data_IF_834092343198
#
_entry.id   IF_834092343198
#
_cell.length_a   1.000
_cell.length_b   1.000
_cell.length_c   1.000
_cell.angle_alpha   90.00
_cell.angle_beta   90.00
_cell.angle_gamma   90.00
#
_symmetry.space_group_name_H-M   'P 1'
#
loop_
_entity.id
_entity.type
_entity.pdbx_description
1 polymer ?
#
# COMPACT_ATOMS: atom_id res chain seq x y z
N UNK A 1 57.73 -38.18 25.58
CA UNK A 1 56.81 -38.34 24.45
C UNK A 1 55.38 -37.50 24.60
N UNK A 2 55.05 -36.86 25.80
CA UNK A 2 53.85 -36.05 25.88
C UNK A 2 54.24 -34.91 25.00
N UNK A 3 55.09 -34.27 25.32
CA UNK A 3 55.13 -32.50 24.49
C UNK A 3 55.14 -32.06 23.29
N UNK A 4 55.06 -33.47 22.30
CA UNK A 4 54.90 -33.72 21.31
C UNK A 4 53.16 -33.20 20.60
N UNK A 5 52.03 -33.72 21.67
CA UNK A 5 51.04 -33.58 21.10
C UNK A 5 49.95 -32.61 21.71
N UNK A 6 51.11 -32.01 23.05
CA UNK A 6 50.23 -30.61 23.18
C UNK A 6 50.50 -29.30 22.11
N UNK A 7 51.66 -29.43 21.00
CA UNK A 7 51.39 -28.09 20.22
C UNK A 7 50.38 -28.90 18.46
N UNK A 8 50.36 -30.05 18.41
CA UNK A 8 49.37 -30.15 17.75
C UNK A 8 47.61 -29.73 17.69
N UNK A 9 47.39 -29.25 18.93
CA UNK A 9 45.75 -29.04 19.84
C UNK A 9 46.07 -27.98 19.91
N UNK A 10 47.29 -27.23 19.92
CA UNK A 10 46.97 -26.00 19.91
C UNK A 10 46.97 -24.71 18.34
N UNK A 11 47.59 -26.02 17.39
CA UNK A 11 47.50 -25.51 16.24
C UNK A 11 46.22 -25.20 15.60
N UNK A 12 45.50 -26.58 15.75
CA UNK A 12 43.98 -26.90 15.26
C UNK A 12 42.83 -25.66 16.01
N UNK A 13 43.38 -24.80 16.92
CA UNK A 13 41.91 -24.33 17.78
C UNK A 13 42.26 -22.51 16.93
N UNK A 14 43.54 -22.26 16.25
CA UNK A 14 43.32 -20.90 16.23
C UNK A 14 42.97 -20.80 14.39
N UNK A 15 42.58 -21.91 13.90
CA UNK A 15 42.03 -21.67 12.10
C UNK A 15 40.33 -21.75 12.51
N UNK A 16 39.76 -21.60 13.39
CA UNK A 16 38.28 -21.30 13.54
C UNK A 16 37.94 -20.05 14.06
N UNK A 17 38.32 -18.77 13.24
CA UNK A 17 37.86 -17.30 13.69
C UNK A 17 38.06 -17.00 12.27
N UNK A 18 37.70 -17.58 11.60
CA UNK A 18 37.04 -16.45 9.93
C UNK A 18 35.56 -15.77 10.29
N UNK A 19 35.60 -14.88 10.91
CA UNK A 19 34.17 -14.39 10.81
C UNK A 19 33.57 -14.25 9.69
N UNK A 20 33.12 -15.05 8.90
CA UNK A 20 32.73 -14.20 7.56
C UNK A 20 31.26 -13.58 7.54
N UNK A 21 31.87 -12.28 7.86
CA UNK A 21 31.43 -10.68 8.44
C UNK A 21 30.50 -10.89 6.72
N UNK A 22 29.07 -11.25 7.06
CA UNK A 22 27.89 -11.00 5.85
C UNK A 22 28.21 -9.53 5.34
N UNK A 23 27.96 -9.20 3.82
CA UNK A 23 28.59 -7.70 3.37
C UNK A 23 26.76 -7.23 3.88
N UNK A 24 27.04 -5.99 4.38
CA UNK A 24 26.22 -5.43 4.67
C UNK A 24 25.27 -4.91 3.06
N UNK A 25 24.52 -4.82 3.29
CA UNK A 25 23.94 -4.28 2.01
C UNK A 25 24.43 -2.94 1.52
N UNK A 26 24.86 -2.91 0.98
CA UNK A 26 25.44 -1.53 0.63
C UNK A 26 25.17 -0.65 0.19
N UNK A 27 24.07 0.49 0.14
CA UNK A 27 23.27 1.81 -0.18
C UNK A 27 23.95 1.82 -1.45
N UNK A 28 23.51 2.45 -2.90
CA UNK A 28 23.97 2.73 -3.97
C UNK A 28 24.03 4.17 -3.96
N UNK A 29 23.83 4.56 -2.97
CA UNK A 29 23.98 6.29 -2.72
C UNK A 29 24.47 6.43 -1.22
N UNK A 30 25.42 6.82 -0.86
CA UNK A 30 26.24 6.95 0.41
C UNK A 30 25.08 7.53 1.19
N UNK A 31 24.58 7.24 2.87
CA UNK A 31 24.10 8.37 3.60
C UNK A 31 25.15 9.76 3.35
N UNK A 32 24.50 10.96 3.32
CA UNK A 32 25.22 12.30 3.45
C UNK A 32 26.38 12.13 4.69
N UNK A 33 27.16 12.83 4.47
CA UNK A 33 27.65 13.52 6.02
C UNK A 33 28.22 14.85 5.91
N UNK A 34 27.58 16.31 6.45
CA UNK A 34 26.68 15.88 7.41
C UNK A 34 25.39 15.30 7.35
N UNK A 35 24.90 14.66 8.16
CA UNK A 35 23.44 14.10 7.56
C UNK A 35 22.66 15.09 7.30
N UNK A 36 22.05 14.70 6.17
CA UNK A 36 20.50 15.55 5.61
C UNK A 36 19.55 14.30 5.27
N UNK A 37 18.38 14.49 5.63
CA UNK A 37 17.12 13.72 5.77
C UNK A 37 16.49 13.90 3.65
N UNK A 38 17.10 15.43 3.20
CA UNK A 38 17.04 15.48 1.61
C UNK A 38 17.93 15.93 0.97
N UNK A 39 18.19 14.76 0.29
CA UNK A 39 18.96 14.65 -0.61
C UNK A 39 18.64 14.54 -2.19
N UNK A 40 19.26 15.71 -2.62
CA UNK A 40 18.77 16.46 -3.60
C UNK A 40 20.22 16.36 -4.42
N UNK A 41 20.62 14.87 -5.25
CA UNK A 41 21.28 15.55 -6.06
C UNK A 41 21.03 16.07 -7.09
N UNK A 42 20.30 16.57 -8.04
CA UNK A 42 20.27 17.01 -9.26
C UNK A 42 19.28 18.36 -9.26
N UNK A 43 19.14 19.30 -8.04
CA UNK A 43 18.73 20.58 -7.81
C UNK A 43 17.49 21.14 -8.18
N UNK A 44 16.66 20.00 -7.86
CA UNK A 44 15.45 20.43 -8.54
C UNK A 44 14.56 20.43 -7.11
N UNK A 45 14.89 20.72 -6.21
CA UNK A 45 14.49 21.25 -4.77
C UNK A 45 15.07 22.72 -4.38
N UNK A 46 13.88 23.50 -4.64
CA UNK A 46 14.57 25.01 -3.74
C UNK A 46 14.68 25.11 -2.32
N UNK A 47 15.25 26.37 -1.98
CA UNK A 47 15.84 26.04 -0.98
C UNK A 47 15.06 26.58 0.02
N UNK A 48 14.08 26.56 0.10
CA UNK A 48 12.59 27.51 0.78
C UNK A 48 11.87 25.95 1.20
N UNK A 49 11.39 25.30 0.14
CA UNK A 49 10.99 23.70 0.36
C UNK A 49 11.62 22.49 0.97
N UNK A 50 12.89 22.92 0.71
CA UNK A 50 13.92 22.23 1.45
C UNK A 50 14.20 22.18 2.58
N UNK A 51 14.25 23.51 3.37
CA UNK A 51 14.25 24.01 4.62
C UNK A 51 12.75 23.51 5.40
N UNK A 52 11.42 23.70 4.73
CA UNK A 52 10.37 23.30 5.53
C UNK A 52 10.36 21.68 5.43
N UNK A 53 10.95 21.17 4.59
CA UNK A 53 10.90 19.45 5.17
C UNK A 53 11.81 19.12 5.97
N UNK A 54 12.93 19.88 5.93
CA UNK A 54 13.97 19.43 7.16
C UNK A 54 13.62 19.73 8.38
N UNK A 55 12.75 21.03 8.51
CA UNK A 55 11.83 21.32 9.92
C UNK A 55 10.82 20.07 10.22
N UNK A 56 10.23 20.26 9.24
CA UNK A 56 9.10 18.63 9.75
C UNK A 56 9.47 17.74 9.97
N UNK A 57 10.85 17.23 8.99
CA UNK A 57 11.82 16.52 10.02
C UNK A 57 11.77 15.89 10.73
N UNK A 58 12.42 17.02 11.64
CA UNK A 58 12.68 17.46 12.70
C UNK A 58 11.53 17.10 13.77
N UNK A 59 10.40 18.03 13.62
CA UNK A 59 9.64 17.64 14.41
C UNK A 59 8.62 16.70 14.42
N UNK A 60 8.73 16.11 13.18
CA UNK A 60 7.94 14.50 12.91
C UNK A 60 8.55 13.32 14.03
N UNK A 61 9.70 13.41 13.93
CA UNK A 61 11.06 12.56 14.94
C UNK A 61 10.41 13.14 15.94
N UNK A 62 10.82 13.85 16.84
CA UNK A 62 10.36 14.51 17.80
C UNK A 62 9.13 13.96 18.54
N UNK A 63 8.16 14.46 17.78
CA UNK A 63 6.73 13.96 17.99
C UNK A 63 5.79 12.71 18.04
N UNK A 64 6.63 12.59 17.04
CA UNK A 64 5.67 10.77 15.99
C UNK A 64 6.64 9.65 16.49
N UNK A 65 7.48 9.65 16.45
CA UNK A 65 8.93 8.90 16.23
C UNK A 65 9.02 8.60 14.70
N UNK A 66 8.46 8.89 14.03
CA UNK A 66 8.67 8.48 12.55
C UNK A 66 10.08 9.34 11.85
N UNK A 67 10.76 8.56 10.78
CA UNK A 67 11.40 9.01 10.13
C UNK A 67 10.90 9.50 8.85
N UNK A 68 11.52 10.08 7.77
CA UNK A 68 11.47 10.35 6.08
C UNK A 68 13.17 10.94 5.68
N UNK A 69 12.57 10.17 4.51
CA UNK A 69 13.83 10.92 3.50
C UNK A 69 13.08 10.82 2.07
N UNK A 70 13.92 12.16 1.63
CA UNK A 70 13.69 12.43 -0.16
C UNK A 70 15.24 12.03 -0.38
N UNK A 71 15.50 11.68 -1.78
CA UNK A 71 16.13 11.13 -2.42
C UNK A 71 16.11 11.74 -3.46
N UNK A 72 16.90 12.73 -4.55
CA UNK A 72 16.60 13.12 -5.79
C UNK A 72 17.48 12.35 -6.84
N UNK A 73 17.86 11.63 -7.90
CA UNK A 73 19.00 11.24 -8.62
C UNK A 73 18.62 11.48 -10.22
N UNK A 74 19.94 11.56 -10.92
CA UNK A 74 19.68 11.77 -12.26
C UNK A 74 18.71 10.58 -12.79
N UNK A 75 19.88 8.97 -12.50
CA UNK A 75 19.16 7.90 -12.68
C UNK A 75 19.79 6.71 -12.28
N UNK A 76 18.68 6.10 -11.92
CA UNK A 76 18.99 4.51 -11.57
C UNK A 76 19.84 3.71 -12.11
N UNK A 77 20.29 4.09 -13.00
CA UNK A 77 21.14 3.37 -14.07
C UNK A 77 20.46 2.28 -14.29
N UNK A 78 20.77 0.93 -14.78
CA UNK A 78 20.78 -0.24 -14.81
C UNK A 78 20.00 -1.12 -14.02
N UNK A 79 19.67 -0.22 -12.90
CA UNK A 79 18.40 -0.84 -11.72
C UNK A 79 17.23 -0.54 -11.93
N UNK A 80 16.09 -1.38 -11.73
CA UNK A 80 14.89 -0.64 -11.72
C UNK A 80 14.80 -0.07 -10.27
N UNK A 81 13.50 1.31 -10.12
CA UNK A 81 13.55 2.15 -9.41
C UNK A 81 13.13 1.37 -7.93
N UNK A 82 12.18 0.22 -8.14
CA UNK A 82 11.71 -0.49 -6.57
C UNK A 82 13.35 -1.05 -6.09
N UNK A 83 14.06 -1.40 -6.66
CA UNK A 83 15.57 -2.55 -5.90
C UNK A 83 16.55 -1.32 -5.82
N UNK A 84 16.31 -0.20 -6.28
CA UNK A 84 17.41 0.85 -6.31
C UNK A 84 16.73 1.80 -5.08
N UNK A 85 15.54 1.77 -4.67
CA UNK A 85 14.85 2.61 -3.61
C UNK A 85 14.91 1.39 -2.42
N UNK A 86 14.86 0.43 -2.75
CA UNK A 86 14.79 -0.75 -1.40
C UNK A 86 16.04 -0.65 -1.02
N UNK A 87 17.43 -0.64 -1.95
CA UNK A 87 18.60 -0.83 -1.28
C UNK A 87 19.23 0.62 -0.38
N UNK A 88 18.65 1.84 -0.81
CA UNK A 88 18.59 2.85 -0.20
C UNK A 88 18.05 2.77 0.87
N UNK A 89 16.90 2.36 1.06
CA UNK A 89 16.30 2.43 2.14
C UNK A 89 16.86 1.84 3.23
N UNK A 90 17.32 0.86 2.77
CA UNK A 90 17.59 -0.94 3.70
C UNK A 90 19.08 0.06 4.09
N UNK A 91 20.20 0.53 3.53
CA UNK A 91 21.21 1.11 3.64
C UNK A 91 21.54 2.34 4.45
N UNK A 92 20.51 3.01 4.01
CA UNK A 92 20.48 4.42 5.14
C UNK A 92 20.27 4.03 6.55
N UNK A 93 19.20 2.88 6.21
CA UNK A 93 18.27 2.33 7.91
C UNK A 93 17.74 3.44 8.34
N UNK A 94 16.62 4.02 7.75
CA UNK A 94 15.75 5.35 8.02
C UNK A 94 14.34 4.60 8.53
N UNK A 95 14.05 5.42 9.29
CA UNK A 95 13.10 4.85 10.75
C UNK A 95 14.42 4.54 12.42
N UNK A 96 13.32 4.55 13.25
CA UNK A 96 13.62 4.47 14.77
C UNK A 96 14.08 2.80 14.79
N UNK A 97 15.11 2.56 15.64
CA UNK A 97 15.21 1.59 16.49
C UNK A 97 14.12 0.96 17.45
N UNK A 98 13.48 1.90 17.87
CA UNK A 98 12.61 1.29 18.19
C UNK A 98 11.15 0.77 18.13
N UNK A 99 10.13 -0.03 18.70
CA UNK A 99 9.37 -1.12 18.40
C UNK A 99 8.42 -0.62 17.10
N UNK A 100 8.65 0.56 17.06
CA UNK A 100 7.55 1.52 16.05
C UNK A 100 8.30 1.47 14.19
N UNK A 101 9.87 1.14 14.41
CA UNK A 101 10.91 1.40 12.70
C UNK A 101 10.04 2.25 11.79
N UNK A 102 9.30 3.04 12.28
CA UNK A 102 8.68 4.04 11.37
C UNK A 102 9.39 4.52 10.28
N UNK A 103 9.47 4.19 9.03
CA UNK A 103 10.36 5.07 7.91
C UNK A 103 9.31 4.81 6.27
N UNK A 104 10.14 6.29 6.00
CA UNK A 104 9.60 6.41 4.67
C UNK A 104 10.76 7.07 3.81
N UNK A 105 10.58 6.78 2.73
CA UNK A 105 11.87 6.55 1.82
C UNK A 105 11.09 7.58 0.23
N UNK A 106 10.90 8.42 -0.37
CA UNK A 106 10.89 9.21 -1.29
C UNK A 106 12.08 8.98 -2.51
N UNK A 107 12.23 8.02 -3.32
CA UNK A 107 13.30 8.22 -4.20
C UNK A 107 12.70 9.04 -5.71
N UNK A 108 13.32 9.76 -5.88
CA UNK A 108 13.08 10.23 -7.67
C UNK A 108 14.04 10.29 -8.73
N UNK A 109 14.06 9.71 -9.84
CA UNK A 109 14.51 9.69 -10.72
C UNK A 109 14.78 10.26 -12.16
N UNK A 110 15.06 11.40 -11.92
CA UNK A 110 14.79 12.53 -12.86
C UNK A 110 14.78 12.28 -14.55
N UNK A 111 15.73 11.81 -14.85
CA UNK A 111 16.29 11.80 -16.21
C UNK A 111 15.10 10.26 -16.65
N UNK A 112 15.53 9.26 -16.00
CA UNK A 112 14.35 8.14 -16.00
C UNK A 112 12.80 8.58 -15.91
N UNK A 113 11.81 9.24 -15.42
CA UNK A 113 10.83 9.69 -15.11
C UNK A 113 10.15 8.62 -14.45
N UNK A 114 11.06 8.72 -13.49
CA UNK A 114 10.82 7.26 -12.50
C UNK A 114 10.38 7.91 -10.77
N UNK A 115 9.81 7.81 -9.94
CA UNK A 115 9.54 7.79 -8.99
C UNK A 115 9.19 6.24 -7.82
N UNK A 116 8.95 6.47 -6.83
CA UNK A 116 9.15 4.99 -5.97
C UNK A 116 8.98 5.72 -4.65
N UNK A 117 8.26 5.40 -3.41
CA UNK A 117 8.54 5.40 -2.26
C UNK A 117 8.49 4.16 -1.56
N UNK A 118 9.24 4.07 -0.80
CA UNK A 118 9.59 3.12 0.00
C UNK A 118 9.07 3.05 1.88
N UNK A 119 8.31 2.03 2.08
CA UNK A 119 7.84 2.06 3.46
C UNK A 119 7.74 0.85 4.53
N UNK A 120 8.20 1.38 5.41
CA UNK A 120 8.41 0.13 6.62
C UNK A 120 6.97 -0.66 6.79
N UNK A 121 7.81 -1.52 7.29
CA UNK A 121 5.97 -2.96 7.52
C UNK A 121 5.43 -2.06 8.64
N UNK A 122 6.18 -0.96 9.82
CA UNK A 122 5.06 -0.50 10.44
C UNK A 122 4.49 0.51 10.41
N UNK A 123 4.52 1.24 8.91
CA UNK A 123 3.84 2.33 8.42
C UNK A 123 2.72 1.71 7.57
N UNK A 124 3.19 0.65 6.98
CA UNK A 124 1.96 -0.06 5.77
C UNK A 124 0.36 -0.36 6.13
N UNK A 125 0.26 -0.31 7.64
CA UNK A 125 -1.48 -0.44 8.20
C UNK A 125 -2.15 0.91 7.94
N UNK A 126 -1.23 1.94 8.25
CA UNK A 126 -1.40 3.43 8.01
C UNK A 126 -1.31 4.03 6.91
N UNK A 127 -0.49 3.56 6.01
CA UNK A 127 -0.25 4.49 4.76
C UNK A 127 0.09 2.86 3.36
N UNK A 128 -0.74 2.40 3.50
CA UNK A 128 -1.15 1.29 2.66
C UNK A 128 -0.34 1.62 0.85
N UNK A 129 -0.38 0.74 0.12
CA UNK A 129 0.42 0.90 -1.02
C UNK A 129 -0.83 1.65 -1.95
N UNK A 130 -2.10 1.28 -2.01
CA UNK A 130 -2.89 2.04 -2.49
C UNK A 130 -3.06 3.22 -2.26
N UNK A 131 -2.58 4.13 -0.91
CA UNK A 131 -2.72 5.38 -0.34
C UNK A 131 -1.94 6.46 -1.13
N UNK A 132 -0.84 5.69 -0.92
CA UNK A 132 0.51 5.88 -1.60
C UNK A 132 0.73 6.13 -2.64
N UNK A 133 0.40 5.23 -3.55
CA UNK A 133 0.19 5.36 -5.41
C UNK A 133 -0.74 6.64 -5.54
N UNK A 134 -2.15 6.56 -4.69
CA UNK A 134 -2.98 7.54 -4.98
C UNK A 134 -2.92 8.90 -5.03
N UNK A 135 -2.12 9.07 -3.76
CA UNK A 135 -1.12 10.53 -3.56
C UNK A 135 -0.36 11.21 -4.63
N UNK A 136 0.34 10.41 -4.49
CA UNK A 136 1.25 10.38 -5.76
C UNK A 136 0.69 10.57 -7.27
N UNK A 137 -0.55 10.08 -7.77
CA UNK A 137 -1.34 10.42 -9.21
C UNK A 137 -1.83 11.39 -8.77
N UNK A 138 -2.13 12.09 -7.99
CA UNK A 138 -3.01 13.60 -7.38
C UNK A 138 -2.13 14.49 -7.34
N UNK A 139 -0.65 14.48 -6.53
CA UNK A 139 0.20 15.46 -6.65
C UNK A 139 1.51 15.61 -6.79
N UNK A 140 2.06 14.30 -7.05
CA UNK A 140 3.75 14.37 -7.76
C UNK A 140 3.23 14.11 -8.74
N UNK A 141 2.91 13.53 -9.74
CA UNK A 141 2.58 13.18 -11.17
C UNK A 141 2.36 14.55 -11.65
N UNK A 142 0.93 15.24 -11.51
CA UNK A 142 0.76 16.45 -12.39
C UNK A 142 1.88 17.49 -11.96
N UNK A 143 2.31 17.61 -10.89
CA UNK A 143 3.09 18.25 -10.47
C UNK A 143 5.04 18.30 -11.62
N UNK A 144 4.60 16.98 -11.83
CA UNK A 144 6.09 16.85 -12.34
C UNK A 144 6.24 17.09 -13.80
N UNK A 145 4.47 17.03 -14.19
CA UNK A 145 4.69 16.68 -16.26
C UNK A 145 4.46 18.63 -16.26
N UNK A 146 4.43 18.91 -15.51
CA UNK A 146 4.85 20.75 -15.29
C UNK A 146 5.93 20.84 -15.38
N UNK A 147 7.13 20.39 -14.96
CA UNK A 147 8.34 20.39 -14.45
C UNK A 147 8.25 20.92 -12.92
N UNK A 148 7.43 21.26 -12.08
CA UNK A 148 6.90 21.30 -10.66
C UNK A 148 7.92 20.40 -10.09
N UNK A 149 9.19 20.23 -9.94
CA UNK A 149 9.72 19.01 -9.09
C UNK A 149 9.20 19.27 -7.59
N UNK A 150 10.12 20.53 -7.04
CA UNK A 150 9.98 21.23 -5.92
C UNK A 150 8.23 20.77 -4.84
N UNK A 151 7.87 21.26 -5.57
CA UNK A 151 5.98 21.47 -5.41
C UNK A 151 5.68 19.74 -5.17
N UNK A 152 5.88 19.06 -6.65
CA UNK A 152 4.95 17.88 -6.38
C UNK A 152 6.04 17.17 -5.34
N UNK A 153 7.31 16.84 -4.85
CA UNK A 153 7.82 16.76 -3.92
C UNK A 153 7.04 17.16 -2.35
N UNK A 154 7.04 18.88 -2.11
CA UNK A 154 6.80 18.83 -1.15
C UNK A 154 4.70 18.39 -0.63
N UNK A 155 3.98 18.84 -1.98
CA UNK A 155 2.49 18.51 -1.86
C UNK A 155 2.81 16.51 -1.46
N UNK A 156 3.54 16.04 -1.76
CA UNK A 156 3.30 14.49 -1.35
C UNK A 156 3.78 14.10 -0.01
N UNK A 157 4.60 14.31 0.01
CA UNK A 157 4.95 14.26 2.13
C UNK A 157 3.83 15.34 2.72
N UNK A 158 3.61 15.99 1.97
CA UNK A 158 2.59 16.43 3.10
C UNK A 158 1.15 15.80 2.85
N UNK A 159 0.90 15.18 1.80
CA UNK A 159 -0.38 14.51 1.99
C UNK A 159 0.33 13.13 2.51
N UNK A 160 0.99 12.48 2.81
CA UNK A 160 1.85 11.45 3.00
C UNK A 160 1.49 11.29 4.95
N UNK A 161 2.66 12.48 5.70
CA UNK A 161 2.31 12.75 6.86
C UNK A 161 1.04 13.27 7.21
N UNK A 162 -0.34 14.26 6.49
CA UNK A 162 -1.11 14.42 7.03
C UNK A 162 -1.77 13.15 7.27
N UNK A 163 -1.84 12.14 6.62
CA UNK A 163 -2.76 10.87 6.36
C UNK A 163 -1.89 10.09 7.34
N UNK A 164 -0.71 9.95 7.69
CA UNK A 164 -0.18 9.49 9.21
C UNK A 164 -0.36 10.21 10.09
N UNK A 165 -1.05 11.84 10.35
CA UNK A 165 -1.28 12.41 11.64
C UNK A 165 -2.48 11.87 12.05
N UNK A 166 -3.27 11.92 10.93
CA UNK A 166 -4.99 11.55 10.76
C UNK A 166 -5.32 9.73 11.42
N UNK A 167 -4.54 9.34 11.05
CA UNK A 167 -4.19 7.72 11.46
C UNK A 167 -3.69 7.79 12.63
N UNK A 168 -3.04 8.02 13.48
CA UNK A 168 -2.20 7.94 14.40
C UNK A 168 -2.80 9.18 15.97
N UNK A 169 -3.81 10.21 14.94
CA UNK A 169 -4.04 11.30 16.15
C UNK A 169 -2.78 12.13 16.50
N UNK A 170 -1.60 12.09 15.66
CA UNK A 170 -0.73 13.45 16.12
C UNK A 170 -1.31 14.59 15.36
N UNK A 171 -0.44 15.54 15.54
CA UNK A 171 -0.26 17.06 14.73
C UNK A 171 0.76 17.32 14.59
N UNK A 172 2.09 17.36 13.58
CA UNK A 172 3.30 18.58 13.37
C UNK A 172 2.94 19.65 13.01
N UNK A 173 3.69 20.35 13.25
CA UNK A 173 3.73 21.89 12.99
C UNK A 173 4.74 22.06 10.93
N UNK A 174 4.17 22.71 10.70
CA UNK A 174 3.93 22.72 8.92
C UNK A 174 3.56 21.85 8.38
N UNK A 175 2.52 20.72 9.33
CA UNK A 175 1.88 19.72 8.33
C UNK A 175 0.41 20.39 8.24
N UNK A 176 -0.12 20.53 6.94
CA UNK A 176 -1.61 20.89 7.02
C UNK A 176 -2.28 19.60 6.13
N UNK A 177 -3.35 19.79 7.91
CA UNK A 177 -4.14 18.17 7.65
C UNK A 177 -5.14 18.11 6.54
N UNK A 178 -5.36 19.20 5.56
CA UNK A 178 -6.18 19.50 4.60
C UNK A 178 -6.07 18.22 3.32
N UNK A 179 -4.18 17.96 3.58
CA UNK A 179 -3.44 17.27 2.81
C UNK A 179 -4.03 15.74 2.98
N UNK A 180 -4.60 15.19 4.21
CA UNK A 180 -4.72 14.14 4.64
C UNK A 180 -5.56 13.52 3.30
N UNK A 181 -5.12 12.01 2.89
CA UNK A 181 -6.21 10.71 1.89
C UNK A 181 -6.73 10.87 2.73
N UNK A 182 -8.26 11.20 1.56
CA UNK A 182 -9.90 10.85 2.44
C UNK A 182 -10.16 9.73 1.03
N UNK A 183 -10.65 8.50 2.21
CA UNK A 183 -11.21 8.00 1.48
C UNK A 183 -12.49 8.38 -0.49
N UNK A 184 -12.44 8.34 -1.26
CA UNK A 184 -13.47 8.56 -1.55
C UNK A 184 -14.96 7.94 -1.02
N UNK A 185 -15.78 8.30 -0.51
CA UNK A 185 -16.75 7.81 -0.15
C UNK A 185 -17.50 7.12 -1.14
N UNK A 186 -17.54 5.91 -1.46
CA UNK A 186 -18.12 4.68 -2.38
C UNK A 186 -19.66 5.03 -1.80
N UNK A 187 -20.14 6.12 -2.94
CA UNK A 187 -21.60 5.77 -3.01
C UNK A 187 -21.79 4.44 -3.37
N UNK A 188 -22.59 4.07 -2.80
CA UNK A 188 -23.25 2.67 -3.05
C UNK A 188 -24.01 2.70 -3.63
N UNK A 189 -24.38 2.50 -5.47
CA UNK A 189 -25.23 2.52 -6.07
C UNK A 189 -26.71 2.72 -4.81
N UNK A 190 -27.02 3.75 -4.41
CA UNK A 190 -28.48 3.27 -4.14
C UNK A 190 -29.05 2.33 -4.95
N UNK A 191 -30.07 1.08 -4.67
CA UNK A 191 -30.52 0.97 -5.79
C UNK A 191 -31.74 1.97 -5.57
N UNK A 192 -31.84 2.57 -7.10
CA UNK A 192 -33.10 3.02 -7.45
C UNK A 192 -34.04 2.49 -7.50
N UNK A 193 -34.96 2.01 -6.32
CA UNK A 193 -35.88 0.95 -6.18
C UNK A 193 -36.78 2.03 -7.50
N UNK A 194 -36.81 1.56 -8.71
CA UNK A 194 -37.37 2.94 -9.67
C UNK A 194 -39.00 2.60 -9.28
N UNK A 195 -40.03 3.30 -8.80
CA UNK A 195 -40.81 3.81 -8.49
C UNK A 195 -42.01 2.78 -9.23
N UNK A 196 -41.21 2.64 -10.74
CA UNK A 196 -41.97 1.23 -11.42
C UNK A 196 -42.16 0.07 -10.95
N UNK A 197 -41.02 -0.77 -10.67
CA UNK A 197 -40.75 -1.96 -9.80
C UNK A 197 -41.47 -1.94 -8.36
N UNK A 198 -41.61 -0.90 -7.66
CA UNK A 198 -42.54 -0.96 -6.48
C UNK A 198 -44.23 -0.78 -7.06
N UNK A 199 -44.79 -0.27 -8.19
CA UNK A 199 -45.90 -0.49 -9.11
C UNK A 199 -46.04 -2.20 -9.46
N UNK A 200 -45.14 -2.22 -10.16
CA UNK A 200 -45.58 -3.69 -10.16
C UNK A 200 -45.34 -4.98 -9.21
N UNK A 201 -44.70 -4.69 -8.28
CA UNK A 201 -44.95 -6.00 -6.92
C UNK A 201 -46.27 -5.37 -6.44
N UNK A 202 -46.72 -4.15 -6.26
CA UNK A 202 -48.13 -4.23 -5.51
C UNK A 202 -49.23 -4.50 -7.02
N UNK A 203 -49.20 -4.32 -7.80
CA UNK A 203 -49.95 -5.43 -9.26
C UNK A 203 -49.97 -6.79 -8.96
N UNK A 204 -48.89 -7.38 -8.82
CA UNK A 204 -48.60 -8.52 -8.85
C UNK A 204 -49.45 -9.13 -7.33
N UNK A 205 -49.21 -8.61 -6.16
CA UNK A 205 -50.11 -9.32 -5.13
C UNK A 205 -51.43 -8.56 -4.95
N UNK A 206 -51.97 -7.71 -6.00
CA UNK A 206 -53.32 -7.54 -5.70
C UNK A 206 -53.76 -8.27 -6.91
N UNK A 207 -53.29 -8.64 -8.38
CA UNK A 207 -53.49 -9.59 -9.13
C UNK A 207 -53.85 -11.05 -8.27
N UNK A 208 -52.89 -11.57 -7.77
CA UNK A 208 -52.77 -12.54 -6.69
C UNK A 208 -54.46 -12.51 -6.11
N UNK A 209 -54.58 -11.65 -5.18
CA UNK A 209 -55.12 -11.41 -4.32
C UNK A 209 -56.87 -11.82 -4.57
N UNK A 210 -56.81 -10.89 -6.17
CA UNK A 210 -58.30 -11.18 -7.23
C UNK A 210 -58.14 -12.47 -7.56
N UNK A 211 -57.03 -13.30 -7.49
CA UNK A 211 -57.30 -14.66 -8.54
C UNK A 211 -57.82 -15.73 -7.29
N UNK A 212 -57.41 -15.15 -6.02
CA UNK A 212 -57.61 -16.08 -4.90
C UNK A 212 -58.97 -16.11 -4.57
N UNK A 213 -59.85 -14.49 -4.97
CA UNK A 213 -60.91 -14.34 -4.83
C UNK A 213 -61.64 -14.87 -5.38
N UNK A 214 -61.34 -15.10 -6.78
CA UNK A 214 -62.21 -15.83 -7.53
C UNK A 214 -61.87 -16.77 -7.63
N UNK A 215 -61.40 -17.60 -7.20
CA UNK A 215 -61.05 -19.27 -6.88
C UNK A 215 -62.13 -19.57 -5.82
N UNK A 216 -62.01 -18.65 -4.94
CA UNK A 216 -62.81 -18.45 -3.77
C UNK A 216 -64.19 -18.69 -3.94
N UNK A 217 -64.72 -18.16 -4.69
CA UNK A 217 -66.16 -18.37 -5.29
C UNK A 217 -66.39 -19.37 -5.87
N UNK A 218 -65.68 -19.98 -6.71
CA UNK A 218 -65.90 -21.11 -7.60
C UNK A 218 -66.57 -22.47 -6.65
N UNK A 219 -66.91 -22.73 -5.58
CA UNK A 219 -67.17 -23.94 -5.26
C UNK A 219 -68.55 -24.21 -5.30
N UNK A 220 -68.63 -24.77 -6.59
CA UNK A 220 -69.90 -25.08 -7.06
C UNK A 220 -70.17 -25.38 -8.47
N UNK A 221 -69.37 -26.26 -9.44
CA UNK A 221 -70.08 -27.20 -10.21
C UNK A 221 -68.76 -27.80 -10.75
N UNK A 222 -69.09 -29.05 -10.65
CA UNK A 222 -68.40 -30.51 -10.89
C UNK A 222 -68.08 -30.03 -13.06
N UNK A 223 -67.28 -30.14 -13.20
CA UNK A 223 -66.99 -30.78 -14.90
C UNK A 223 -65.58 -30.72 -15.70
N UNK A 224 -64.59 -31.56 -15.90
CA UNK A 224 -63.91 -31.88 -16.86
C UNK A 224 -63.32 -30.57 -17.32
N UNK A 225 -61.63 -30.58 -17.29
CA UNK A 225 -60.56 -29.68 -17.93
C UNK A 225 -59.20 -29.49 -17.38
N UNK A 226 -58.77 -30.74 -17.05
CA UNK A 226 -57.56 -30.72 -16.15
C UNK A 226 -56.12 -30.88 -16.78
N UNK A 227 -55.89 -30.71 -17.99
CA UNK A 227 -54.88 -31.28 -18.72
C UNK A 227 -54.15 -29.57 -19.24
N UNK A 228 -54.68 -28.50 -19.31
CA UNK A 228 -54.25 -27.51 -19.69
C UNK A 228 -53.84 -26.21 -19.02
N UNK A 229 -54.57 -26.51 -17.31
CA UNK A 229 -53.96 -25.46 -16.46
C UNK A 229 -52.42 -25.82 -15.78
N UNK A 230 -51.85 -27.09 -15.93
CA UNK A 230 -50.78 -27.85 -15.44
C UNK A 230 -50.00 -27.07 -16.77
N UNK A 231 -50.25 -26.96 -17.77
CA UNK A 231 -48.79 -26.65 -18.33
C UNK A 231 -48.77 -25.21 -18.83
N UNK A 232 -49.79 -24.88 -18.00
CA UNK A 232 -49.72 -23.02 -18.40
C UNK A 232 -48.75 -22.77 -16.82
N UNK A 233 -49.30 -23.11 -15.67
CA UNK A 233 -48.51 -23.31 -14.41
C UNK A 233 -46.87 -24.04 -14.50
N UNK A 234 -46.93 -24.89 -15.33
CA UNK A 234 -45.26 -25.38 -15.55
C UNK A 234 -44.56 -24.87 -16.08
N UNK A 235 -44.89 -23.90 -17.70
CA UNK A 235 -44.22 -22.92 -17.84
C UNK A 235 -43.50 -21.82 -17.36
N UNK A 236 -44.65 -21.24 -16.29
CA UNK A 236 -44.36 -20.22 -15.37
C UNK A 236 -43.47 -20.86 -14.08
N UNK A 237 -43.51 -21.53 -14.19
CA UNK A 237 -42.49 -21.77 -12.74
C UNK A 237 -41.23 -22.68 -13.35
N UNK A 238 -41.13 -22.94 -14.44
CA UNK A 238 -39.43 -23.44 -15.13
C UNK A 238 -38.76 -21.88 -15.39
N UNK A 239 -39.41 -21.12 -15.69
CA UNK A 239 -38.57 -19.33 -16.24
C UNK A 239 -37.97 -19.17 -14.75
N UNK A 240 -38.75 -19.13 -13.53
CA UNK A 240 -38.28 -18.29 -12.39
C UNK A 240 -37.39 -19.11 -11.84
N UNK A 241 -36.97 -20.22 -11.62
CA UNK A 241 -35.78 -21.11 -11.14
C UNK A 241 -34.87 -21.49 -12.17
N UNK A 242 -34.46 -20.61 -12.94
CA UNK A 242 -33.19 -20.55 -13.84
C UNK A 242 -31.95 -19.24 -12.94
N UNK A 243 -32.46 -19.16 -11.74
CA UNK A 243 -30.99 -17.98 -11.88
C UNK A 243 -30.23 -18.88 -10.90
N UNK A 244 -29.92 -20.04 -11.80
CA UNK A 244 -28.72 -21.34 -11.33
C UNK A 244 -27.31 -20.25 -11.21
N UNK A 245 -26.97 -20.47 -10.06
CA UNK A 245 -25.65 -19.93 -9.72
C UNK A 245 -24.46 -20.92 -11.00
N UNK A 246 -23.94 -20.29 -11.99
CA UNK A 246 -22.82 -21.02 -12.20
C UNK A 246 -21.66 -20.47 -11.32
N UNK A 247 -21.50 -21.06 -10.07
CA UNK A 247 -19.98 -21.54 -9.61
C UNK A 247 -19.45 -22.11 -10.88
N UNK A 248 -18.63 -21.25 -11.68
CA UNK A 248 -17.65 -21.77 -12.47
C UNK A 248 -16.41 -21.71 -11.42
N UNK A 249 -15.65 -23.14 -11.51
CA UNK A 249 -14.74 -23.71 -10.89
C UNK A 249 -13.69 -22.94 -11.91
N UNK A 250 -13.41 -22.17 -11.35
CA UNK A 250 -12.28 -21.30 -12.59
C UNK A 250 -10.69 -21.35 -11.59
N UNK A 251 -10.16 -21.99 -12.00
CA UNK A 251 -8.56 -22.24 -12.28
C UNK A 251 -7.79 -21.17 -11.38
N UNK A 252 -6.79 -21.98 -10.48
CA UNK A 252 -6.06 -21.11 -9.52
C UNK A 252 -5.22 -20.36 -10.18
N UNK A 253 -4.52 -19.30 -10.40
CA UNK A 253 -3.63 -18.59 -10.61
C UNK A 253 -2.69 -19.02 -8.64
N UNK A 254 -1.65 -19.64 -9.37
CA UNK A 254 -0.52 -19.77 -7.79
C UNK A 254 0.09 -18.98 -7.62
N UNK A 255 -0.44 -17.93 -6.30
CA UNK A 255 0.11 -17.17 -5.60
C UNK A 255 1.61 -18.00 -5.42
N UNK A 256 2.84 -17.19 -5.73
CA UNK A 256 4.10 -17.57 -5.63
C UNK A 256 4.09 -17.10 -4.34
N UNK A 257 4.26 -17.87 -2.96
CA UNK A 257 4.98 -16.94 -1.85
C UNK A 257 6.00 -16.91 -1.86
N UNK A 258 6.51 -15.51 -1.53
CA UNK A 258 7.76 -14.88 -1.73
C UNK A 258 7.82 -15.31 -0.29
N UNK A 259 8.67 -16.62 0.42
CA UNK A 259 9.08 -16.84 1.81
C UNK A 259 10.25 -15.85 2.02
N UNK A 260 9.59 -14.62 2.77
CA UNK A 260 10.09 -13.88 3.62
C UNK A 260 11.89 -14.47 4.55
N UNK A 261 12.79 -14.48 3.66
CA UNK A 261 13.94 -14.48 4.59
C UNK A 261 14.08 -13.26 5.63
N UNK A 262 13.86 -13.34 6.51
CA UNK A 262 14.14 -12.27 7.77
C UNK A 262 15.87 -12.13 7.91
N UNK A 263 16.49 -11.21 7.31
CA UNK A 263 17.64 -10.56 7.21
C UNK A 263 17.84 -9.22 8.68
N UNK A 264 17.89 -10.66 10.08
CA UNK A 264 18.78 -9.29 11.46
C UNK A 264 19.87 -8.97 11.13
N UNK A 265 20.30 -7.82 10.92
CA UNK A 265 21.30 -7.19 10.87
C UNK A 265 21.65 -5.39 11.25
N UNK A 266 21.65 -5.29 12.38
CA UNK A 266 21.63 -3.92 13.02
C UNK A 266 23.09 -3.61 12.38
N UNK A 267 23.59 -2.92 11.58
CA UNK A 267 24.91 -1.89 11.47
C UNK A 267 24.45 -0.98 11.95
N UNK A 268 24.57 -0.05 13.23
CA UNK A 268 24.42 1.61 13.54
C UNK A 268 25.56 2.63 12.82
N UNK A 269 25.22 3.24 12.37
CA UNK A 269 25.64 4.35 11.09
C UNK A 269 25.54 5.63 12.30
N UNK A 270 26.61 5.93 12.73
CA UNK A 270 26.83 7.07 13.72
C UNK A 270 26.16 8.81 13.02
N UNK A 271 25.12 8.90 13.74
CA UNK A 271 24.97 10.33 12.82
C UNK A 271 23.88 10.80 11.97
N UNK A 272 22.71 9.57 12.17
CA UNK A 272 21.96 9.40 11.12
C UNK A 272 20.21 9.18 11.71
N UNK A 273 19.73 8.71 10.06
CA UNK A 273 18.67 7.44 10.60
C UNK A 273 18.67 6.88 11.84
N UNK A 274 17.91 6.40 12.76
CA UNK A 274 18.11 5.47 13.85
C UNK A 274 18.65 3.77 13.66
N UNK A 275 18.37 3.93 12.17
CA UNK A 275 19.11 2.43 11.95
C UNK A 275 18.18 1.18 11.58
N UNK A 276 16.69 1.66 12.59
CA UNK A 276 16.12 0.73 12.46
C UNK A 276 14.66 0.65 11.77
N UNK A 277 14.87 1.01 10.84
CA UNK A 277 13.43 0.96 9.90
C UNK A 277 13.48 -0.68 8.93
N UNK A 278 12.48 -1.64 9.13
CA UNK A 278 12.09 -2.89 8.49
C UNK A 278 11.20 -2.36 7.18
N UNK A 279 11.81 -2.44 5.92
CA UNK A 279 11.10 -2.56 4.75
C UNK A 279 11.09 -3.56 4.27
N UNK A 280 10.09 -4.19 4.11
CA UNK A 280 9.57 -5.32 3.56
C UNK A 280 9.48 -5.45 1.88
N UNK A 281 9.61 -3.86 1.28
CA UNK A 281 9.34 -3.93 -0.11
C UNK A 281 7.86 -3.07 -0.22
N UNK A 282 7.05 -2.68 1.13
CA UNK A 282 5.84 -2.19 0.67
C UNK A 282 5.79 -0.71 0.48
N UNK A 283 5.12 -0.50 -0.68
CA UNK A 283 5.19 0.97 -1.06
C UNK A 283 4.43 1.35 -2.60
N UNK A 284 4.68 2.25 -3.03
CA UNK A 284 4.39 2.54 -4.15
C UNK A 284 5.12 3.71 -5.37
N UNK A 285 5.19 3.44 -6.86
CA UNK A 285 5.89 3.87 -7.82
C UNK A 285 5.13 4.39 -8.99
N UNK A 286 6.01 4.47 -9.77
CA UNK A 286 5.40 4.74 -11.55
C UNK A 286 6.64 5.96 -12.05
N UNK A 287 5.95 6.34 -12.88
CA UNK A 287 6.41 7.17 -14.42
C UNK A 287 5.19 8.41 -14.32
N UNK A 288 6.03 9.84 -14.99
CA UNK A 288 5.24 10.77 -15.32
C UNK A 288 5.74 11.14 -16.41
#
# INVERSE_FOLDING_TARGET
MWTRFGLLALSLFLLASVATGQPTPQSPVPLPVPFNPIVDNVNVIDADTRQRLESIYLNLKERANIEYAVLTVPTTGDRDIYDFSLAVARGWGIGPKDADRAGLLLVVAIQDRKYFTQVSRHLEGDLPDGVIGQIQRERLVPAFRQGQYSKGIFDTIQGYLATLGTKRSFTVEGIDQRYAYREPVRQRPQPTGSALGSICTVVIVIAIILFLLSAAGRRGRRGGGGCLEALFWGSLFSNIGSGGSRWGSGSGWGGGGFGGGGFGGGGGFGGGFGGGGDFGGGGAGGSW
#
